data_IF_083596156810
#
_entry.id   IF_083596156810
#
_cell.length_a   1.000
_cell.length_b   1.000
_cell.length_c   1.000
_cell.angle_alpha   90.00
_cell.angle_beta   90.00
_cell.angle_gamma   90.00
#
_symmetry.space_group_name_H-M   'P 1'
#
loop_
_entity.id
_entity.type
_entity.pdbx_description
1 polymer ?
#
# COMPACT_ATOMS: atom_id res chain seq x y z
N UNK A 1 10.98 -13.80 -19.22
CA UNK A 1 9.97 -14.88 -18.97
C UNK A 1 10.45 -15.03 -17.64
N UNK A 2 11.91 -14.58 -17.03
CA UNK A 2 12.73 -14.81 -15.44
C UNK A 2 11.62 -13.53 -14.44
N UNK A 3 11.11 -12.70 -15.12
CA UNK A 3 10.19 -11.21 -14.62
C UNK A 3 8.81 -11.48 -14.28
N UNK A 4 8.35 -11.99 -15.40
CA UNK A 4 6.91 -12.62 -15.50
C UNK A 4 6.76 -13.67 -14.66
N UNK A 5 7.45 -14.76 -14.18
CA UNK A 5 7.69 -15.67 -13.19
C UNK A 5 7.94 -14.70 -11.94
N UNK A 6 8.89 -14.35 -11.53
CA UNK A 6 9.04 -13.65 -10.33
C UNK A 6 7.43 -12.38 -10.31
N UNK A 7 6.93 -11.88 -10.66
CA UNK A 7 5.45 -10.89 -10.98
C UNK A 7 4.46 -12.26 -10.49
N UNK A 8 4.34 -13.77 -11.19
CA UNK A 8 3.26 -14.13 -10.44
C UNK A 8 3.11 -14.75 -9.10
N UNK A 9 4.86 -15.36 -9.05
CA UNK A 9 5.19 -15.46 -7.21
C UNK A 9 4.72 -14.50 -6.52
N UNK A 10 5.46 -13.67 -6.56
CA UNK A 10 4.96 -11.84 -5.73
C UNK A 10 3.77 -12.22 -5.74
N UNK A 11 2.59 -12.03 -7.07
CA UNK A 11 1.16 -12.01 -6.17
C UNK A 11 0.63 -13.36 -5.73
N UNK A 12 1.27 -14.24 -5.63
CA UNK A 12 0.30 -15.61 -5.04
C UNK A 12 1.08 -15.37 -3.76
N UNK A 13 1.97 -14.96 -3.18
CA UNK A 13 2.86 -14.51 -1.92
C UNK A 13 1.66 -13.18 -1.47
N UNK A 14 1.73 -12.44 -2.10
CA UNK A 14 0.95 -10.98 -1.22
C UNK A 14 -0.25 -11.15 -1.02
N UNK A 15 -1.17 -11.78 -2.31
CA UNK A 15 -2.63 -12.09 -1.80
C UNK A 15 -3.19 -12.44 0.00
N UNK A 16 -1.86 -13.59 -0.12
CA UNK A 16 -2.54 -14.23 1.25
C UNK A 16 -2.39 -13.54 2.80
N UNK A 17 -0.98 -13.24 2.12
CA UNK A 17 0.11 -12.25 3.16
C UNK A 17 -1.00 -11.21 3.51
N UNK A 18 -1.78 -10.07 2.24
CA UNK A 18 -2.34 -9.25 2.61
C UNK A 18 -3.30 -9.62 3.14
N UNK A 19 -4.42 -10.14 3.06
CA UNK A 19 -5.47 -10.45 3.66
C UNK A 19 -5.36 -11.05 4.94
N UNK A 20 -4.09 -11.68 5.71
CA UNK A 20 -4.01 -12.03 6.65
C UNK A 20 -4.22 -10.70 7.95
N UNK A 21 -4.24 -9.46 7.10
CA UNK A 21 -4.28 -8.78 8.36
C UNK A 21 -5.85 -8.28 8.64
N UNK A 22 -6.59 -8.71 8.07
CA UNK A 22 -8.07 -8.93 8.14
C UNK A 22 -8.69 -9.68 9.54
N UNK A 23 -7.90 -11.23 9.11
CA UNK A 23 -8.15 -12.62 10.19
C UNK A 23 -7.58 -12.01 11.51
N UNK A 24 -6.27 -11.35 11.64
CA UNK A 24 -5.21 -11.19 12.96
C UNK A 24 -6.74 -10.36 14.06
N UNK A 25 -7.90 -9.92 13.68
CA UNK A 25 -8.26 -8.68 14.87
C UNK A 25 -9.15 -7.99 13.99
N UNK A 26 -10.47 -8.18 14.92
CA UNK A 26 -11.82 -7.84 14.24
C UNK A 26 -11.53 -6.20 14.81
N UNK A 27 -10.96 -5.99 15.39
CA UNK A 27 -10.64 -3.99 16.13
C UNK A 27 -10.12 -3.39 14.85
N UNK A 28 -10.90 -2.31 14.23
CA UNK A 28 -10.62 -1.58 13.26
C UNK A 28 -9.45 -0.19 13.52
N UNK A 29 -9.10 0.02 14.93
CA UNK A 29 -8.16 0.63 15.82
C UNK A 29 -6.20 -0.11 15.81
N UNK A 30 -6.80 -1.57 15.71
CA UNK A 30 -5.67 -2.31 16.19
C UNK A 30 -5.31 -3.13 14.16
N UNK A 31 -5.99 -2.88 13.71
CA UNK A 31 -5.56 -3.18 12.10
C UNK A 31 -4.60 -1.94 11.46
N UNK A 32 -5.26 -0.69 12.27
CA UNK A 32 -4.52 0.79 12.04
C UNK A 32 -2.97 0.52 12.35
N UNK A 33 -3.67 0.34 13.46
CA UNK A 33 -1.73 0.21 14.48
C UNK A 33 -1.35 -1.40 13.72
N UNK A 34 -1.44 -2.24 13.80
CA UNK A 34 -0.61 -3.67 12.47
C UNK A 34 -0.27 -3.04 11.45
N UNK A 35 -0.35 -2.25 10.54
CA UNK A 35 -0.71 -1.69 9.17
C UNK A 35 0.63 -0.29 9.34
N UNK A 36 0.60 0.62 10.40
CA UNK A 36 1.24 1.41 10.97
C UNK A 36 2.64 0.75 11.39
N UNK A 37 3.16 -0.40 11.63
CA UNK A 37 3.89 -1.02 12.14
C UNK A 37 5.04 -1.90 10.65
N UNK A 38 3.84 -2.28 10.18
CA UNK A 38 4.54 -2.69 9.02
C UNK A 38 4.98 -1.90 7.62
N UNK A 39 4.78 -0.52 7.99
CA UNK A 39 5.17 0.04 6.72
C UNK A 39 6.59 0.66 7.19
N UNK A 40 6.24 0.80 8.54
CA UNK A 40 7.68 0.93 9.27
C UNK A 40 8.96 0.20 8.94
N UNK A 41 8.13 -0.96 9.68
CA UNK A 41 9.17 -2.40 8.75
C UNK A 41 9.51 -2.15 7.88
N UNK A 42 8.86 -1.62 6.62
CA UNK A 42 9.33 -1.80 5.18
C UNK A 42 9.86 -0.87 5.14
N UNK A 43 9.91 0.37 5.77
CA UNK A 43 11.10 1.35 5.54
C UNK A 43 12.31 1.40 6.49
N UNK A 44 12.53 0.30 7.14
CA UNK A 44 13.11 0.11 8.15
C UNK A 44 14.02 -1.44 6.57
N UNK A 45 13.52 -2.08 6.04
CA UNK A 45 13.90 -3.08 5.45
C UNK A 45 14.26 -2.37 4.15
N UNK A 46 13.70 -1.12 3.49
CA UNK A 46 13.79 -0.45 2.42
C UNK A 46 15.35 0.45 2.80
N UNK A 47 15.51 0.89 3.90
CA UNK A 47 16.91 1.73 4.10
C UNK A 47 17.72 0.43 3.84
N UNK A 48 17.70 -0.81 5.02
CA UNK A 48 18.85 -1.73 5.24
C UNK A 48 19.27 -2.03 3.79
N UNK A 49 18.13 -2.77 2.70
CA UNK A 49 18.39 -3.11 1.74
C UNK A 49 19.57 -2.10 0.79
N UNK A 50 18.92 -0.95 0.53
CA UNK A 50 19.76 0.67 -0.18
C UNK A 50 21.27 0.46 0.26
N UNK A 51 21.86 0.24 1.79
CA UNK A 51 22.60 0.42 2.44
C UNK A 51 23.64 -0.94 2.57
N UNK A 52 22.93 -2.04 1.81
CA UNK A 52 23.95 -2.98 2.06
C UNK A 52 24.10 -3.82 0.67
N UNK A 53 22.86 -4.00 -0.21
CA UNK A 53 22.68 -3.84 -1.79
C UNK A 53 24.35 -4.29 -2.56
N UNK A 54 25.05 -3.08 -2.66
CA UNK A 54 25.83 -2.91 -2.98
C UNK A 54 27.10 -2.89 -2.61
N UNK A 55 27.31 -3.21 -1.34
CA UNK A 55 28.10 -3.36 -0.78
C UNK A 55 28.71 -4.90 -0.66
N UNK A 56 27.49 -5.04 -0.85
CA UNK A 56 27.60 -7.01 -0.86
C UNK A 56 27.83 -7.67 -1.95
N UNK A 57 27.41 -6.77 -3.09
CA UNK A 57 27.30 -6.99 -4.44
C UNK A 57 29.08 -7.29 -4.48
N UNK A 58 29.49 -5.89 -4.10
CA UNK A 58 30.74 -6.01 -4.21
C UNK A 58 32.07 -6.70 -3.57
N UNK A 59 31.95 -7.11 -2.50
CA UNK A 59 32.54 -7.97 -1.58
C UNK A 59 31.84 -9.33 -1.84
N UNK A 60 30.58 -9.59 -2.43
CA UNK A 60 31.08 -11.32 -3.06
C UNK A 60 31.44 -11.47 -4.60
N UNK A 61 31.76 -10.09 -5.51
CA UNK A 61 32.00 -10.15 -6.88
C UNK A 61 33.16 -9.72 -7.04
N UNK A 62 33.58 -9.00 -6.66
CA UNK A 62 35.42 -8.77 -6.64
C UNK A 62 35.22 -7.55 -8.10
N UNK A 63 35.68 -8.41 -9.04
CA UNK A 63 36.22 -8.01 -10.65
C UNK A 63 35.04 -8.43 -11.13
N UNK A 64 33.67 -9.30 -10.75
CA UNK A 64 32.73 -9.52 -11.71
C UNK A 64 31.54 -9.38 -10.75
N UNK A 65 31.15 -8.08 -11.43
CA UNK A 65 29.86 -7.69 -10.68
C UNK A 65 28.29 -8.47 -11.08
N UNK A 66 27.95 -9.19 -11.88
CA UNK A 66 26.81 -9.91 -12.39
C UNK A 66 26.82 -10.87 -11.16
N UNK A 67 28.11 -11.84 -11.13
CA UNK A 67 28.02 -12.66 -9.80
C UNK A 67 27.94 -12.18 -8.56
N UNK A 68 28.65 -11.22 -8.12
CA UNK A 68 28.21 -10.48 -6.82
C UNK A 68 26.95 -9.72 -6.74
N UNK A 69 25.85 -9.33 -7.98
CA UNK A 69 24.82 -9.05 -7.21
C UNK A 69 23.97 -10.58 -7.58
N UNK A 70 24.08 -12.06 -8.40
CA UNK A 70 23.82 -12.87 -7.97
C UNK A 70 24.04 -13.45 -6.54
N UNK A 71 24.89 -13.66 -5.89
CA UNK A 71 25.26 -13.76 -4.38
C UNK A 71 24.32 -13.16 -3.74
N UNK A 72 24.57 -11.63 -3.64
CA UNK A 72 23.76 -10.39 -2.70
C UNK A 72 22.33 -11.38 -2.94
N UNK A 73 21.86 -11.02 -3.82
CA UNK A 73 20.26 -11.41 -4.13
C UNK A 73 19.65 -12.84 -3.34
N UNK A 74 20.59 -14.10 -3.73
CA UNK A 74 20.64 -15.02 -3.08
C UNK A 74 20.47 -15.10 -1.43
N UNK A 75 21.54 -14.27 -0.53
CA UNK A 75 21.53 -14.09 0.51
C UNK A 75 20.12 -13.09 0.86
N UNK A 76 19.81 -12.27 0.38
CA UNK A 76 18.53 -11.97 0.48
C UNK A 76 17.17 -12.29 0.30
N UNK A 77 17.47 -13.35 -0.60
CA UNK A 77 16.17 -13.74 -1.13
C UNK A 77 15.98 -15.45 0.11
N UNK A 78 17.09 -15.92 0.54
CA UNK A 78 17.13 -16.62 1.41
C UNK A 78 16.41 -16.45 2.99
N UNK A 79 16.82 -14.99 3.78
CA UNK A 79 16.73 -14.36 4.94
C UNK A 79 15.20 -13.70 4.40
N UNK A 80 15.05 -13.54 2.78
CA UNK A 80 13.03 -13.52 3.01
C UNK A 80 12.39 -14.36 3.05
N UNK A 81 12.38 -15.96 2.21
CA UNK A 81 12.56 -17.07 3.13
C UNK A 81 12.34 -17.13 4.82
N UNK A 82 12.94 -17.00 5.25
CA UNK A 82 13.41 -17.18 6.89
C UNK A 82 12.26 -16.41 7.13
N UNK A 83 12.04 -15.08 7.02
CA UNK A 83 11.08 -14.05 7.41
C UNK A 83 9.54 -14.48 7.37
N UNK A 84 9.65 -14.98 5.61
CA UNK A 84 8.17 -15.33 5.59
C UNK A 84 7.57 -17.07 6.81
N UNK A 85 8.50 -17.84 6.83
CA UNK A 85 8.84 -18.85 7.72
C UNK A 85 8.24 -18.28 9.43
N UNK A 86 8.78 -17.33 9.71
CA UNK A 86 9.13 -17.38 10.79
C UNK A 86 7.31 -16.06 11.00
N UNK A 87 7.01 -15.46 10.30
CA UNK A 87 5.50 -15.13 10.32
C UNK A 87 4.46 -16.05 10.17
N UNK A 88 4.64 -17.42 9.29
CA UNK A 88 3.72 -18.37 9.11
C UNK A 88 3.71 -19.09 10.94
N UNK A 89 4.67 -19.57 11.33
CA UNK A 89 4.97 -20.40 12.42
C UNK A 89 4.66 -19.13 13.98
N UNK A 90 4.45 -17.34 13.62
CA UNK A 90 4.54 -16.60 14.84
C UNK A 90 2.72 -16.21 14.62
N UNK A 91 2.46 -16.40 13.68
CA UNK A 91 0.97 -15.30 13.28
C UNK A 91 -0.54 -16.63 12.95
N UNK A 92 -1.17 -15.92 13.91
CA UNK A 92 -2.64 -16.99 14.30
C UNK A 92 -3.66 -16.12 13.93
N UNK A 93 -4.57 -16.94 13.06
CA UNK A 93 -5.67 -16.32 12.72
C UNK A 93 -7.01 -16.43 13.65
N UNK A 94 -7.48 -15.30 14.20
CA UNK A 94 -8.22 -14.93 15.46
C UNK A 94 -9.55 -15.41 14.41
N UNK A 95 -9.95 -14.82 13.83
CA UNK A 95 -11.47 -14.73 12.83
C UNK A 95 -11.51 -15.38 12.48
N UNK A 96 -12.42 -16.18 12.10
CA UNK A 96 -13.06 -17.44 11.51
C UNK A 96 -14.05 -16.67 10.75
N UNK A 97 -14.43 -17.12 9.67
CA UNK A 97 -15.68 -16.42 8.74
C UNK A 97 -16.80 -17.70 9.69
N UNK A 98 -18.32 -16.93 10.08
CA UNK A 98 -19.21 -17.76 10.30
C UNK A 98 -19.60 -18.57 9.53
N UNK A 99 -19.27 -18.77 7.56
CA UNK A 99 -19.64 -19.86 6.97
C UNK A 99 -18.90 -19.68 5.85
N UNK A 100 -18.20 -21.24 5.74
CA UNK A 100 -17.16 -21.42 4.77
C UNK A 100 -18.05 -22.09 3.66
N UNK A 101 -18.22 -21.27 2.87
CA UNK A 101 -18.94 -22.34 1.51
C UNK A 101 -18.26 -22.33 0.62
N UNK A 102 -17.90 -23.47 0.12
CA UNK A 102 -17.22 -24.39 -1.26
C UNK A 102 -18.24 -23.74 -2.57
N UNK A 103 -18.61 -22.66 -2.64
CA UNK A 103 -19.13 -21.86 -4.07
C UNK A 103 -18.52 -21.79 -5.37
N UNK A 104 -18.76 -22.13 -6.23
CA UNK A 104 -17.92 -21.64 -7.55
C UNK A 104 -17.73 -20.37 -7.70
N UNK A 105 -16.27 -20.50 -8.05
CA UNK A 105 -15.81 -19.11 -8.47
C UNK A 105 -16.54 -18.04 -9.03
N UNK A 106 -17.26 -18.42 -9.96
CA UNK A 106 -18.21 -17.70 -10.75
C UNK A 106 -19.34 -16.98 -9.85
N UNK A 107 -19.64 -17.49 -8.84
CA UNK A 107 -20.63 -17.06 -7.83
C UNK A 107 -20.19 -16.17 -7.18
N UNK A 108 -18.76 -16.33 -6.30
CA UNK A 108 -18.39 -15.12 -5.54
C UNK A 108 -17.80 -13.96 -5.83
N UNK A 109 -16.75 -14.14 -7.23
CA UNK A 109 -16.68 -13.03 -8.10
C UNK A 109 -18.08 -11.93 -8.94
N UNK A 110 -19.30 -12.52 -8.20
CA UNK A 110 -20.65 -11.87 -8.81
C UNK A 110 -21.01 -11.17 -7.38
N UNK A 111 -20.77 -11.90 -6.32
CA UNK A 111 -21.45 -11.65 -5.41
C UNK A 111 -20.31 -10.62 -4.70
N UNK A 112 -19.54 -10.22 -5.01
CA UNK A 112 -18.06 -9.53 -4.63
C UNK A 112 -18.71 -8.26 -5.15
N UNK A 113 -19.00 -7.89 -6.63
CA UNK A 113 -19.94 -6.95 -7.26
C UNK A 113 -20.73 -6.46 -6.78
N UNK A 114 -21.47 -7.04 -5.71
CA UNK A 114 -22.75 -6.70 -4.44
C UNK A 114 -22.44 -5.78 -3.58
N UNK A 115 -21.40 -5.65 -3.49
CA UNK A 115 -20.39 -5.30 -1.99
C UNK A 115 -20.29 -3.77 -3.00
N UNK A 116 -21.02 -2.85 -2.79
CA UNK A 116 -20.69 -1.33 -3.28
C UNK A 116 -19.27 -0.38 -2.51
N UNK A 117 -19.15 -1.01 -1.07
CA UNK A 117 -17.81 -0.38 -1.12
C UNK A 117 -16.72 -0.79 -1.62
N UNK A 118 -17.03 -2.37 -2.49
CA UNK A 118 -15.58 -2.89 -2.76
C UNK A 118 -15.28 -1.94 -4.09
N UNK A 119 -16.48 -1.54 -5.21
CA UNK A 119 -15.78 -0.90 -5.85
C UNK A 119 -15.42 0.45 -5.88
N UNK A 120 -15.37 0.91 -4.10
CA UNK A 120 -15.12 2.27 -4.18
C UNK A 120 -13.49 2.21 -3.85
N UNK A 121 -13.74 1.56 -2.90
CA UNK A 121 -12.40 1.04 -2.31
C UNK A 121 -10.91 0.55 -3.87
N UNK A 122 -11.81 -0.07 -4.76
CA UNK A 122 -10.69 -0.02 -5.85
C UNK A 122 -10.25 1.45 -6.10
N UNK A 123 -11.02 1.97 -7.02
CA UNK A 123 -10.91 3.63 -7.52
C UNK A 123 -10.39 3.90 -6.09
N UNK A 124 -10.63 4.13 -5.17
CA UNK A 124 -9.13 4.85 -4.49
C UNK A 124 -8.34 4.34 -4.21
N UNK A 125 -8.23 2.91 -4.42
CA UNK A 125 -6.65 2.28 -5.03
C UNK A 125 -6.14 2.86 -5.97
N UNK A 126 -6.82 2.96 -6.96
CA UNK A 126 -6.30 3.30 -8.33
C UNK A 126 -5.76 4.79 -7.85
N UNK A 127 -6.68 5.72 -7.59
CA UNK A 127 -6.38 7.41 -7.13
C UNK A 127 -5.46 7.83 -6.27
N UNK A 128 -5.22 7.01 -4.94
CA UNK A 128 -4.53 6.81 -4.27
C UNK A 128 -2.70 6.39 -4.57
N UNK A 129 -2.97 5.53 -5.48
CA UNK A 129 -1.38 4.76 -5.41
C UNK A 129 -0.80 6.12 -6.86
N UNK A 130 -1.48 6.40 -7.97
CA UNK A 130 -0.96 7.09 -9.06
C UNK A 130 -0.73 8.15 -8.34
N UNK A 131 -0.81 9.06 -8.01
CA UNK A 131 -0.39 10.72 -7.69
C UNK A 131 1.32 9.99 -7.26
N UNK A 132 1.30 9.39 -5.89
CA UNK A 132 2.69 9.38 -5.20
C UNK A 132 3.67 8.49 -6.29
N UNK A 133 3.18 7.42 -6.80
CA UNK A 133 4.46 6.68 -7.76
C UNK A 133 4.66 7.63 -9.19
N UNK A 134 3.87 8.87 -9.71
CA UNK A 134 4.39 9.64 -10.54
C UNK A 134 5.72 10.68 -9.96
N UNK A 135 5.26 11.23 -8.70
CA UNK A 135 6.33 11.79 -8.00
C UNK A 135 7.16 11.15 -7.34
N UNK A 136 7.24 10.05 -7.82
CA UNK A 136 8.52 8.95 -6.91
C UNK A 136 9.53 8.78 -7.84
N UNK A 137 9.15 8.33 -9.07
CA UNK A 137 9.55 8.11 -10.51
C UNK A 137 9.55 9.27 -11.00
N UNK A 138 9.18 10.71 -10.50
CA UNK A 138 9.90 11.99 -11.16
C UNK A 138 10.97 12.91 -10.38
N UNK A 139 11.23 11.79 -9.35
CA UNK A 139 12.27 12.28 -7.94
C UNK A 139 13.33 12.54 -8.63
N UNK A 140 13.76 11.73 -9.59
CA UNK A 140 14.80 11.28 -9.90
C UNK A 140 15.66 12.32 -10.77
N UNK A 141 14.37 12.83 -11.66
CA UNK A 141 14.64 13.67 -12.71
C UNK A 141 14.73 15.24 -12.27
N UNK A 142 13.58 15.31 -10.80
CA UNK A 142 14.05 16.62 -10.34
C UNK A 142 15.04 16.84 -9.66
N UNK A 143 16.03 16.16 -8.55
CA UNK A 143 17.06 16.23 -8.40
C UNK A 143 18.04 16.42 -9.29
N UNK A 144 18.46 15.94 -10.28
CA UNK A 144 19.36 15.91 -11.07
C UNK A 144 19.15 17.14 -12.44
N UNK A 145 18.12 17.01 -13.00
CA UNK A 145 18.09 17.97 -13.89
C UNK A 145 17.71 19.78 -13.40
N UNK A 146 16.53 19.24 -12.67
CA UNK A 146 15.88 21.04 -11.89
C UNK A 146 17.03 21.40 -10.82
N UNK A 147 17.28 20.68 -9.64
CA UNK A 147 18.21 20.89 -8.81
C UNK A 147 19.56 21.15 -9.51
N UNK A 148 19.99 20.26 -9.90
CA UNK A 148 21.21 20.62 -10.79
C UNK A 148 22.52 19.70 -9.79
N UNK A 149 22.06 18.51 -8.81
CA UNK A 149 22.42 17.96 -8.11
C UNK A 149 23.12 16.21 -8.52
N UNK A 150 24.18 16.12 -7.88
CA UNK A 150 24.74 14.74 -7.95
C UNK A 150 23.75 12.90 -8.32
N UNK A 151 23.78 12.38 -8.56
CA UNK A 151 23.00 11.13 -8.04
C UNK A 151 23.46 10.70 -6.76
N UNK A 152 24.63 10.52 -5.91
CA UNK A 152 24.73 10.90 -4.93
C UNK A 152 23.82 11.55 -3.89
N UNK A 153 23.50 13.16 -3.87
CA UNK A 153 23.06 13.34 -3.51
C UNK A 153 21.45 12.99 -3.72
N UNK A 154 20.89 12.27 -4.83
CA UNK A 154 20.00 12.18 -5.17
C UNK A 154 19.08 11.17 -4.21
N UNK A 155 20.28 10.05 -4.10
CA UNK A 155 20.16 9.00 -3.02
C UNK A 155 19.72 9.39 -1.58
N UNK A 156 20.75 10.50 -1.05
CA UNK A 156 20.63 11.15 0.11
C UNK A 156 19.01 11.48 0.14
N UNK A 157 18.65 12.36 -0.56
CA UNK A 157 17.23 13.12 -1.12
C UNK A 157 16.19 11.61 -0.79
N UNK A 158 16.31 10.86 -1.43
CA UNK A 158 15.35 9.55 -1.47
C UNK A 158 15.39 9.23 -0.17
N UNK A 159 16.35 8.69 0.36
CA UNK A 159 16.64 8.02 1.73
C UNK A 159 15.86 8.95 2.91
N UNK A 160 16.15 10.19 2.58
CA UNK A 160 15.51 11.18 3.88
C UNK A 160 13.99 10.97 3.54
N UNK A 161 13.33 10.91 2.58
CA UNK A 161 11.88 10.77 2.23
C UNK A 161 11.69 9.26 2.76
N UNK A 162 12.42 8.24 2.69
CA UNK A 162 11.88 6.77 3.55
C UNK A 162 11.68 7.28 4.76
N UNK A 163 12.78 7.90 5.64
CA UNK A 163 12.57 7.82 6.67
C UNK A 163 11.02 8.99 7.30
N UNK A 164 10.67 10.07 6.42
CA UNK A 164 9.55 10.65 6.69
C UNK A 164 8.59 9.68 6.65
N UNK A 165 8.49 8.72 5.57
CA UNK A 165 7.30 7.74 5.48
C UNK A 165 7.09 7.26 6.39
N UNK A 166 8.72 6.81 7.40
CA UNK A 166 8.32 5.98 8.64
C UNK A 166 7.66 6.52 10.02
N UNK A 167 7.83 7.88 9.66
CA UNK A 167 7.24 8.72 11.13
C UNK A 167 6.01 9.28 10.23
N UNK A 168 5.32 8.85 9.00
CA UNK A 168 3.87 9.32 8.59
C UNK A 168 3.48 7.88 8.41
N UNK A 169 3.64 6.91 9.04
CA UNK A 169 3.12 5.75 9.06
C UNK A 169 2.90 5.71 10.85
N UNK A 170 3.53 6.07 11.55
CA UNK A 170 3.63 6.24 12.70
C UNK A 170 2.36 7.30 13.51
N UNK A 171 2.02 8.43 12.13
CA UNK A 171 1.63 9.33 13.17
C UNK A 171 -0.32 8.92 12.50
N UNK A 172 -0.41 8.12 11.13
CA UNK A 172 -1.23 6.94 11.12
C UNK A 172 -2.22 6.74 12.23
N UNK A 173 -1.64 6.16 12.76
CA UNK A 173 -2.42 5.79 13.96
C UNK A 173 -2.38 6.45 15.19
N UNK A 174 -1.75 7.64 15.15
CA UNK A 174 -2.04 8.70 16.09
C UNK A 174 -3.01 9.26 15.93
N UNK A 175 -3.02 9.35 14.69
CA UNK A 175 -4.44 10.42 14.24
C UNK A 175 -5.60 9.60 14.45
N UNK A 176 -5.87 8.33 13.99
CA UNK A 176 -6.74 7.83 13.75
C UNK A 176 -7.15 7.35 15.37
N UNK A 177 -6.46 7.17 16.64
CA UNK A 177 -6.96 7.32 17.85
C UNK A 177 -7.87 8.22 17.96
N UNK A 178 -7.77 9.22 17.51
CA UNK A 178 -8.45 10.49 18.24
C UNK A 178 -9.96 10.65 16.82
N UNK A 179 -9.82 10.63 15.39
CA UNK A 179 -10.42 10.98 14.59
C UNK A 179 -11.00 9.96 13.67
N UNK A 180 -11.91 9.76 13.17
CA UNK A 180 -12.11 8.62 11.91
C UNK A 180 -11.21 8.90 10.29
N UNK A 181 -10.81 7.42 10.19
CA UNK A 181 -10.06 6.94 9.26
C UNK A 181 -10.38 7.83 8.19
N UNK A 182 -11.40 7.83 7.51
CA UNK A 182 -11.65 8.35 6.56
C UNK A 182 -11.61 9.80 6.41
N UNK A 183 -12.36 10.94 7.94
CA UNK A 183 -11.32 12.11 7.91
C UNK A 183 -10.23 12.70 7.88
N UNK A 184 -9.76 11.65 8.67
CA UNK A 184 -7.74 11.75 8.44
C UNK A 184 -6.97 11.52 7.20
N UNK A 185 -7.63 10.39 6.58
CA UNK A 185 -7.42 10.04 4.95
C UNK A 185 -7.52 11.37 4.12
N UNK A 186 -9.02 11.64 4.37
CA UNK A 186 -9.45 13.15 3.45
C UNK A 186 -8.80 14.36 3.83
N UNK A 187 -8.77 14.52 4.79
CA UNK A 187 -7.78 15.72 5.54
C UNK A 187 -5.97 15.74 4.63
N UNK A 188 -5.78 14.96 5.09
CA UNK A 188 -4.48 14.37 4.78
C UNK A 188 -3.77 14.60 3.16
N UNK A 189 -5.16 14.08 2.51
CA UNK A 189 -4.70 14.34 0.41
C UNK A 189 -5.34 15.87 0.71
N UNK A 190 -5.95 16.57 1.41
CA UNK A 190 -6.08 17.99 0.81
C UNK A 190 -4.60 18.41 0.90
N UNK A 191 -4.81 18.31 2.82
CA UNK A 191 -3.11 19.23 2.97
C UNK A 191 -1.99 18.78 1.95
N UNK A 192 -1.86 17.86 1.67
CA UNK A 192 -0.79 17.01 0.94
C UNK A 192 -0.67 17.80 -0.76
N UNK A 193 -2.30 17.73 -1.45
CA UNK A 193 -2.05 18.40 -2.66
C UNK A 193 -1.88 19.38 -2.06
N UNK A 194 -2.17 20.50 -1.16
CA UNK A 194 -1.94 22.00 -1.28
C UNK A 194 -0.56 22.42 -1.08
N UNK A 195 0.25 21.19 -0.06
CA UNK A 195 1.68 20.88 0.37
C UNK A 195 2.24 20.84 -1.67
N UNK A 196 2.40 19.38 -1.82
CA UNK A 196 2.60 19.44 -3.53
C UNK A 196 2.49 20.57 -4.51
N UNK A 197 1.36 21.15 -5.10
CA UNK A 197 1.11 21.93 -5.58
C UNK A 197 2.33 23.58 -4.97
N UNK A 198 2.82 23.75 -4.22
CA UNK A 198 3.33 25.05 -3.45
C UNK A 198 4.95 24.63 -3.91
N UNK A 199 4.80 23.28 -4.16
CA UNK A 199 6.54 23.22 -4.55
C UNK A 199 6.53 23.43 -6.19
N UNK A 200 5.81 23.56 -6.81
CA UNK A 200 6.07 24.76 -7.92
C UNK A 200 6.58 25.96 -7.83
N UNK A 201 6.32 26.57 -6.53
CA UNK A 201 6.63 28.07 -6.53
C UNK A 201 8.01 28.00 -6.05
N UNK A 202 8.74 27.45 -5.14
CA UNK A 202 9.77 27.30 -4.50
C UNK A 202 10.99 27.18 -5.87
N UNK A 203 12.26 28.15 -5.14
CA UNK A 203 13.31 27.94 -5.84
C UNK A 203 13.97 26.91 -5.56
N UNK A 204 14.31 26.03 -6.80
CA UNK A 204 15.11 24.57 -6.67
C UNK A 204 16.48 24.82 -6.40
N UNK A 205 16.73 25.79 -6.49
CA UNK A 205 18.47 25.78 -5.71
C UNK A 205 18.45 26.26 -4.23
N UNK A 206 17.45 26.25 -3.42
CA UNK A 206 17.10 26.35 -2.32
C UNK A 206 17.42 25.08 -1.63
N UNK A 207 18.49 24.06 -1.72
CA UNK A 207 18.81 22.87 -1.47
C UNK A 207 18.21 22.38 -0.38
N UNK A 208 18.52 23.17 1.14
CA UNK A 208 17.79 22.96 2.30
C UNK A 208 16.63 23.08 2.41
N UNK A 209 15.92 24.23 1.73
CA UNK A 209 14.63 24.25 1.76
C UNK A 209 13.91 23.27 1.26
N UNK A 210 14.32 22.67 0.48
CA UNK A 210 13.67 21.53 -1.07
C UNK A 210 13.65 20.26 0.17
N UNK A 211 14.79 19.89 0.81
CA UNK A 211 15.32 18.79 1.66
C UNK A 211 13.80 18.41 2.87
N UNK A 212 14.10 19.80 3.33
CA UNK A 212 13.23 20.06 4.33
C UNK A 212 11.57 20.04 3.93
N UNK A 213 10.99 20.52 3.01
CA UNK A 213 9.99 20.33 2.42
C UNK A 213 9.50 18.97 2.19
N UNK A 214 10.61 18.31 1.23
CA UNK A 214 10.28 17.09 0.75
C UNK A 214 9.80 15.98 2.13
N UNK A 215 10.80 16.20 3.10
CA UNK A 215 10.89 15.14 4.04
C UNK A 215 9.20 15.55 4.37
N UNK A 216 8.88 16.81 4.85
CA UNK A 216 7.67 16.61 5.23
C UNK A 216 6.41 16.13 4.34
N UNK A 217 6.45 15.99 3.09
CA UNK A 217 6.04 15.89 2.46
C UNK A 217 5.65 14.45 2.46
N UNK A 218 7.00 13.34 2.55
CA UNK A 218 6.66 12.36 2.51
C UNK A 218 5.91 11.92 3.74
N UNK A 219 6.10 12.84 5.12
CA UNK A 219 5.21 12.04 6.08
C UNK A 219 3.69 12.19 5.95
N UNK A 220 3.72 13.17 5.58
CA UNK A 220 2.22 13.42 4.89
C UNK A 220 1.26 12.55 4.08
N UNK A 221 2.12 12.29 3.01
CA UNK A 221 2.15 10.92 1.79
C UNK A 221 1.98 9.98 2.27
N UNK A 222 3.03 9.56 3.45
CA UNK A 222 2.94 7.87 3.97
C UNK A 222 1.48 7.80 5.10
N UNK A 223 0.80 8.79 5.91
CA UNK A 223 -0.25 8.65 6.37
C UNK A 223 -1.44 7.94 5.78
N UNK A 224 -1.79 8.21 4.44
CA UNK A 224 -2.85 7.57 3.62
C UNK A 224 -2.71 6.15 3.76
N UNK A 225 -1.45 5.36 3.77
CA UNK A 225 -1.00 4.22 3.21
C UNK A 225 -1.62 3.02 4.50
N UNK A 226 -1.08 3.12 5.36
CA UNK A 226 -1.63 2.13 6.84
C UNK A 226 -3.46 2.34 7.00
N UNK A 227 -3.62 3.09 6.73
CA UNK A 227 -5.20 3.64 6.55
C UNK A 227 -6.12 3.01 5.89
N UNK A 228 -5.48 3.07 4.06
CA UNK A 228 -6.00 2.41 3.33
C UNK A 228 -6.21 1.13 3.25
N UNK A 229 -4.94 0.09 3.78
CA UNK A 229 -5.42 -1.22 4.15
C UNK A 229 -6.15 -1.60 5.35
N UNK A 230 -6.30 -0.99 5.69
CA UNK A 230 -6.90 -1.05 7.17
C UNK A 230 -8.85 -0.79 7.07
N UNK A 231 -9.00 0.47 5.74
CA UNK A 231 -10.26 0.69 5.41
C UNK A 231 -10.60 -0.82 4.04
N UNK A 232 -9.40 -1.27 3.71
CA UNK A 232 -9.39 -2.45 2.61
C UNK A 232 -9.85 -3.67 3.81
N UNK A 233 -9.41 -4.09 4.99
CA UNK A 233 -10.73 -4.95 6.15
C UNK A 233 -11.64 -4.66 6.29
N UNK A 234 -12.00 -3.11 6.74
CA UNK A 234 -13.25 -2.61 7.00
C UNK A 234 -14.72 -3.07 5.97
N UNK A 235 -14.10 -2.78 4.74
CA UNK A 235 -14.93 -2.78 3.06
C UNK A 235 -15.05 -4.59 3.20
N UNK A 236 -14.34 -5.09 3.70
CA UNK A 236 -14.44 -7.11 3.59
C UNK A 236 -15.42 -7.32 4.55
N UNK A 237 -15.16 -6.77 5.77
CA UNK A 237 -16.27 -6.91 6.88
C UNK A 237 -17.77 -6.63 6.64
N UNK A 238 -17.85 -5.16 5.90
CA UNK A 238 -19.36 -4.88 5.18
C UNK A 238 -19.58 -5.41 4.30
N UNK A 239 -18.93 -6.61 3.35
CA UNK A 239 -19.49 -7.37 2.88
C UNK A 239 -19.70 -8.60 3.36
N UNK A 240 -19.34 -9.11 4.17
CA UNK A 240 -19.63 -10.63 4.94
C UNK A 240 -21.25 -9.82 5.24
N UNK A 241 -21.38 -8.48 6.44
CA UNK A 241 -22.07 -8.23 7.01
C UNK A 241 -23.36 -8.23 5.93
N UNK A 242 -23.39 -7.26 4.48
CA UNK A 242 -24.18 -7.33 3.46
C UNK A 242 -24.70 -8.36 2.90
N UNK A 243 -23.75 -9.45 2.46
CA UNK A 243 -24.01 -10.82 1.44
C UNK A 243 -24.16 -11.77 2.64
N UNK A 244 -23.72 -11.70 3.90
CA UNK A 244 -23.66 -12.91 4.61
C UNK A 244 -22.67 -14.22 4.64
N UNK A 245 -21.29 -14.06 3.68
CA UNK A 245 -20.04 -14.37 2.98
C UNK A 245 -18.81 -13.65 3.14
N UNK A 246 -18.01 -13.75 3.51
CA UNK A 246 -16.29 -13.37 3.79
C UNK A 246 -16.16 -14.27 2.44
N UNK A 247 -15.43 -13.28 1.65
CA UNK A 247 -14.82 -13.21 -0.16
C UNK A 247 -13.63 -12.69 0.04
N UNK A 248 -12.49 -12.55 1.42
CA UNK A 248 -11.83 -12.09 1.65
C UNK A 248 -10.58 -12.38 0.66
N UNK A 249 -10.13 -13.71 0.14
CA UNK A 249 -9.21 -13.55 -1.34
C UNK A 249 -9.14 -12.84 -2.11
N UNK A 250 -10.74 -12.99 -3.15
CA UNK A 250 -11.33 -12.24 -4.25
C UNK A 250 -11.16 -10.35 -4.03
N UNK A 251 -12.05 -9.92 -2.87
CA UNK A 251 -11.43 -8.78 -2.65
C UNK A 251 -10.38 -8.10 -2.24
N UNK A 252 -9.20 -8.86 -1.76
CA UNK A 252 -7.52 -8.75 -1.67
C UNK A 252 -7.01 -8.62 -3.08
N UNK A 253 -7.35 -9.80 -4.00
CA UNK A 253 -6.96 -9.93 -5.28
C UNK A 253 -7.09 -8.71 -6.50
N UNK A 254 -8.52 -8.14 -6.29
CA UNK A 254 -8.94 -6.97 -6.89
C UNK A 254 -8.11 -5.56 -6.71
N UNK A 255 -7.52 -5.49 -5.19
CA UNK A 255 -7.17 -4.75 -4.72
C UNK A 255 -5.71 -4.18 -5.00
N UNK A 256 -4.93 -5.47 -5.19
CA UNK A 256 -3.96 -5.95 -5.49
C UNK A 256 -3.78 -6.39 -6.94
N UNK A 257 -4.87 -5.93 -7.75
CA UNK A 257 -4.81 -6.01 -9.80
C UNK A 257 -4.92 -4.20 -9.78
N UNK A 258 -6.26 -3.51 -8.86
CA UNK A 258 -6.20 -1.97 -8.90
C UNK A 258 -4.87 -1.52 -8.81
N UNK A 259 -4.09 -1.61 -7.90
CA UNK A 259 -3.02 -1.14 -7.21
C UNK A 259 -1.56 -1.30 -8.69
N UNK A 260 -1.75 -2.53 -9.13
CA UNK A 260 -0.52 -2.79 -10.27
C UNK A 260 -1.43 -1.77 -11.18
N UNK A 261 -2.48 -1.86 -11.27
CA UNK A 261 -2.71 -0.85 -12.68
C UNK A 261 -3.08 0.57 -12.27
N UNK A 262 -2.70 0.89 -11.45
CA UNK A 262 -2.11 2.22 -10.97
C UNK A 262 -1.26 2.65 -11.15
N UNK A 263 0.13 1.82 -10.83
CA UNK A 263 1.70 1.84 -11.13
C UNK A 263 1.67 2.03 -12.67
N UNK A 264 1.04 0.78 -13.29
CA UNK A 264 1.05 0.87 -14.72
C UNK A 264 0.79 2.10 -15.54
N UNK A 265 -0.02 2.85 -14.74
CA UNK A 265 -1.14 4.29 -15.72
C UNK A 265 0.13 5.24 -15.05
N UNK A 266 0.48 5.67 -14.25
CA UNK A 266 1.83 6.37 -13.15
C UNK A 266 2.68 5.98 -14.14
N UNK A 267 3.11 5.21 -14.72
CA UNK A 267 4.64 4.85 -15.18
C UNK A 267 4.39 5.42 -16.70
N UNK A 268 3.40 5.25 -17.75
CA UNK A 268 3.03 5.70 -18.85
C UNK A 268 2.55 6.57 -18.79
N UNK A 269 2.17 7.44 -17.61
CA UNK A 269 2.04 9.36 -17.52
C UNK A 269 3.60 9.88 -17.52
N UNK A 270 4.01 9.80 -17.04
CA UNK A 270 5.17 10.06 -16.58
C UNK A 270 6.21 9.73 -17.82
N UNK A 271 6.07 8.70 -18.64
CA UNK A 271 7.23 8.12 -20.07
C UNK A 271 6.60 9.60 -20.74
N UNK A 272 4.87 9.91 -20.70
CA UNK A 272 3.89 10.36 -22.08
C UNK A 272 3.84 12.01 -21.43
N UNK A 273 4.53 12.27 -20.30
CA UNK A 273 4.05 13.15 -20.39
C UNK A 273 5.69 13.97 -20.29
N UNK A 274 6.67 13.46 -20.01
CA UNK A 274 8.67 13.32 -20.11
C UNK A 274 8.22 14.08 -21.75
N UNK A 275 7.86 12.69 -22.34
CA UNK A 275 8.18 12.97 -24.21
C UNK A 275 7.83 14.08 -24.58
N UNK A 276 6.36 14.48 -23.81
CA UNK A 276 5.45 15.94 -24.43
C UNK A 276 5.89 17.08 -24.11
N UNK A 277 6.94 17.06 -23.29
CA UNK A 277 7.95 18.30 -22.66
C UNK A 277 8.66 17.95 -23.17
N UNK A 278 8.91 17.27 -24.20
CA UNK A 278 10.78 17.27 -24.85
C UNK A 278 11.66 16.79 -24.12
N UNK A 279 11.73 15.55 -23.38
CA UNK A 279 12.77 15.52 -22.42
C UNK A 279 13.51 14.46 -23.19
N UNK A 280 14.89 14.78 -23.60
CA UNK A 280 15.94 14.23 -24.23
C UNK A 280 17.07 13.26 -23.36
N UNK A 281 17.07 12.14 -23.22
CA UNK A 281 18.11 11.30 -22.33
C UNK A 281 19.38 11.54 -22.87
N UNK A 282 19.82 12.13 -23.88
CA UNK A 282 20.87 12.12 -24.25
C UNK A 282 21.46 13.25 -24.52
N UNK A 283 20.29 14.56 -24.18
CA UNK A 283 21.14 15.76 -23.82
C UNK A 283 21.59 15.78 -22.28
N UNK A 284 22.99 16.76 -23.07
CA UNK A 284 23.70 17.52 -21.80
C UNK A 284 23.05 18.27 -21.24
N UNK A 285 21.90 19.14 -21.70
CA UNK A 285 21.34 20.01 -21.10
C UNK A 285 19.92 19.70 -21.62
N UNK A 286 18.56 19.96 -20.40
CA UNK A 286 17.27 19.95 -21.11
C UNK A 286 16.88 21.07 -21.24
N UNK A 287 15.86 21.22 -22.53
CA UNK A 287 14.97 22.54 -22.63
C UNK A 287 14.30 22.99 -21.43
N UNK A 288 14.06 24.38 -21.57
CA UNK A 288 13.42 24.94 -21.02
C UNK A 288 11.67 24.39 -20.52
N UNK A 289 11.45 23.96 -21.68
CA UNK A 289 10.20 23.08 -21.52
C UNK A 289 10.29 21.79 -21.18
N UNK A 290 11.38 20.76 -20.47
CA UNK A 290 11.42 19.82 -20.36
C UNK A 290 11.19 19.96 -18.93
N UNK A 291 12.09 20.84 -18.42
CA UNK A 291 12.26 21.45 -16.84
C UNK A 291 10.82 21.80 -16.33
N UNK A 292 10.27 22.57 -17.24
CA UNK A 292 9.36 23.22 -16.40
C UNK A 292 8.31 21.38 -16.43
N UNK A 293 8.21 20.49 -17.46
CA UNK A 293 7.37 19.53 -17.47
C UNK A 293 7.81 18.52 -16.08
N UNK A 294 9.34 18.10 -16.16
CA UNK A 294 9.40 17.57 -14.48
C UNK A 294 8.83 17.82 -13.51
N UNK A 295 8.98 19.65 -13.56
CA UNK A 295 8.51 20.05 -11.88
C UNK A 295 7.25 19.79 -11.88
N UNK A 296 6.02 20.22 -12.93
CA UNK A 296 5.25 19.73 -12.93
C UNK A 296 4.58 18.35 -12.24
N UNK A 297 5.49 17.30 -12.99
CA UNK A 297 4.97 15.89 -12.52
C UNK A 297 5.97 15.91 -11.15
N UNK A 298 6.83 16.60 -10.40
CA UNK A 298 7.34 16.15 -9.15
C UNK A 298 5.98 17.33 -8.24
N UNK A 299 5.33 18.01 -8.82
CA UNK A 299 4.48 18.70 -7.99
C UNK A 299 3.04 18.80 -7.83
N UNK A 300 2.94 19.64 -9.64
CA UNK A 300 1.18 20.12 -9.52
C UNK A 300 0.57 18.79 -10.06
N UNK A 301 1.03 18.07 -10.84
CA UNK A 301 0.13 16.70 -11.38
C UNK A 301 -0.21 15.79 -9.98
N UNK A 302 0.52 15.24 -9.19
CA UNK A 302 0.71 14.53 -7.80
C UNK A 302 -0.72 15.36 -7.28
N UNK A 303 -0.24 16.89 -7.02
CA UNK A 303 -0.98 17.80 -6.49
C UNK A 303 -2.93 17.53 -6.77
N UNK A 304 -2.92 17.43 -8.06
CA UNK A 304 -4.38 17.81 -8.48
C UNK A 304 -4.79 15.88 -7.86
N UNK A 305 -3.81 14.65 -8.11
CA UNK A 305 -4.13 13.63 -7.98
C UNK A 305 -4.83 13.28 -6.79
N UNK A 306 -4.16 14.00 -5.42
CA UNK A 306 -4.69 14.07 -4.66
C UNK A 306 -5.94 14.58 -4.05
N UNK A 307 -6.02 15.63 -4.97
CA UNK A 307 -7.43 16.42 -4.93
C UNK A 307 -8.28 15.66 -4.92
N UNK A 308 -8.17 14.52 -5.89
CA UNK A 308 -9.19 13.54 -7.00
C UNK A 308 -9.24 12.77 -5.73
N UNK A 309 -8.42 12.14 -5.11
CA UNK A 309 -8.41 11.11 -3.97
C UNK A 309 -9.10 11.48 -2.97
N UNK A 310 -8.74 12.78 -2.31
CA UNK A 310 -9.95 13.29 -2.05
C UNK A 310 -11.23 13.56 -1.57
N UNK A 311 -11.35 13.64 -3.24
CA UNK A 311 -12.77 13.68 -3.61
C UNK A 311 -13.55 11.77 -3.36
N UNK A 312 -12.59 11.12 -3.83
CA UNK A 312 -13.07 10.00 -4.12
C UNK A 312 -13.47 8.57 -2.61
N UNK A 313 -12.56 9.33 -1.35
CA UNK A 313 -13.00 9.12 0.03
C UNK A 313 -14.50 9.68 0.15
N UNK A 314 -14.48 10.27 0.29
CA UNK A 314 -15.80 10.93 0.81
C UNK A 314 -17.06 9.57 0.07
N UNK A 315 -16.71 8.80 -1.09
CA UNK A 315 -17.88 7.67 -1.49
C UNK A 315 -17.82 7.06 -0.91
N UNK A 316 -17.03 7.00 -0.05
CA UNK A 316 -16.53 5.34 1.04
C UNK A 316 -17.65 5.59 2.18
N UNK A 317 -18.26 5.18 2.53
CA UNK A 317 -19.48 4.87 3.96
C UNK A 317 -19.34 4.40 5.00
N UNK A 318 -18.15 3.51 4.97
CA UNK A 318 -17.47 2.68 6.66
C UNK A 318 -17.12 3.86 7.38
N UNK A 319 -18.08 4.45 8.09
CA UNK A 319 -17.41 5.32 9.32
C UNK A 319 -17.18 4.68 10.27
N UNK A 320 -16.94 5.55 11.60
CA UNK A 320 -16.58 4.91 12.46
C UNK A 320 -18.34 4.32 13.59
N UNK A 321 -18.81 5.16 12.78
CA UNK A 321 -20.31 4.43 13.46
C UNK A 321 -20.74 3.34 12.74
N UNK A 322 -20.77 3.01 11.48
CA UNK A 322 -21.34 1.60 10.63
C UNK A 322 -20.24 0.65 11.08
N UNK A 323 -19.12 0.60 11.02
CA UNK A 323 -18.02 -0.08 11.63
C UNK A 323 -18.60 -0.60 12.96
N UNK A 324 -18.80 -0.23 13.97
CA UNK A 324 -19.28 -0.61 15.06
C UNK A 324 -20.16 -1.55 14.95
N UNK A 325 -21.03 -0.95 14.63
CA UNK A 325 -22.80 -1.96 14.31
C UNK A 325 -22.75 -3.41 13.31
N UNK A 326 -21.60 -2.85 12.46
CA UNK A 326 -20.87 -4.08 11.33
C UNK A 326 -20.58 -5.43 12.63
N UNK A 327 -19.37 -5.18 13.19
CA UNK A 327 -18.54 -5.35 14.37
C UNK A 327 -19.73 -6.36 15.14
N UNK A 328 -20.37 -5.51 15.89
CA UNK A 328 -21.34 -6.00 16.61
C UNK A 328 -22.05 -7.48 16.08
N UNK A 329 -23.03 -7.12 14.93
CA UNK A 329 -23.76 -7.79 14.35
C UNK A 329 -23.00 -9.18 13.84
N UNK A 330 -21.92 -8.75 13.14
CA UNK A 330 -21.13 -10.18 13.04
C UNK A 330 -20.44 -10.99 14.24
N UNK A 331 -20.20 -10.32 15.04
CA UNK A 331 -19.70 -10.91 16.44
C UNK A 331 -20.92 -11.95 16.80
N UNK A 332 -22.07 -11.31 17.07
CA UNK A 332 -23.72 -11.83 17.22
C UNK A 332 -23.77 -13.26 16.48
N UNK A 333 -23.39 -12.94 14.64
CA UNK A 333 -23.59 -14.15 14.21
C UNK A 333 -22.99 -15.05 14.49
N UNK A 334 -21.41 -15.14 14.57
CA UNK A 334 -20.66 -15.68 14.97
C UNK A 334 -20.39 -16.69 15.66
N UNK A 335 -20.70 -15.87 17.69
CA UNK A 335 -21.18 -16.70 18.50
C UNK A 335 -22.65 -17.26 18.10
N UNK A 336 -23.89 -17.20 17.40
CA UNK A 336 -24.71 -17.90 16.80
C UNK A 336 -24.29 -19.06 16.37
N UNK A 337 -23.29 -19.17 15.24
CA UNK A 337 -22.91 -20.15 14.52
C UNK A 337 -22.08 -20.81 15.62
N UNK A 338 -21.23 -20.72 16.47
CA UNK A 338 -20.30 -21.68 17.09
C UNK A 338 -21.37 -22.37 18.05
N UNK A 339 -22.35 -21.77 18.47
CA UNK A 339 -23.73 -22.53 19.70
C UNK A 339 -23.98 -23.60 18.66
N UNK A 340 -24.26 -23.48 17.68
CA UNK A 340 -25.33 -24.30 16.65
C UNK A 340 -24.49 -25.56 16.12
N UNK A 341 -23.17 -25.39 15.77
CA UNK A 341 -21.85 -26.29 15.70
C UNK A 341 -21.94 -27.10 16.43
N UNK A 342 -22.06 -26.78 17.96
CA UNK A 342 -21.42 -27.32 19.14
C UNK A 342 -22.78 -28.35 19.65
N UNK A 343 -23.87 -27.84 19.44
CA UNK A 343 -25.19 -28.23 19.51
C UNK A 343 -25.48 -29.41 18.71
N UNK A 344 -25.22 -29.29 17.00
CA UNK A 344 -24.90 -30.14 16.39
C UNK A 344 -23.67 -31.76 16.44
N UNK A 345 -22.04 -30.98 17.06
CA UNK A 345 -21.62 -32.63 17.32
C UNK A 345 -22.08 -33.07 18.62
N UNK A 346 -22.14 -32.57 19.42
CA UNK A 346 -23.28 -33.02 20.62
C UNK A 346 -23.68 -34.17 20.62
N UNK A 347 -24.88 -33.62 19.25
CA UNK A 347 -25.88 -34.72 19.10
C UNK A 347 -25.47 -35.70 17.46
N UNK A 348 -24.78 -35.52 17.28
CA UNK A 348 -23.49 -36.42 16.49
C UNK A 348 -22.76 -37.60 17.29
N UNK A 349 -22.53 -36.82 18.41
CA UNK A 349 -21.73 -37.72 19.32
C UNK A 349 -22.54 -38.66 20.14
N UNK A 350 -23.55 -38.39 20.60
CA UNK A 350 -24.87 -39.15 21.01
C UNK A 350 -25.31 -40.46 20.30
N UNK A 351 -25.90 -39.81 18.98
CA UNK A 351 -25.97 -40.83 18.00
C UNK A 351 -25.15 -41.62 17.87
N UNK A 352 -23.67 -41.55 17.73
CA UNK A 352 -22.58 -42.60 17.55
C UNK A 352 -22.43 -43.34 18.90
N UNK A 353 -22.76 -42.78 20.27
CA UNK A 353 -22.65 -43.33 21.73
C UNK A 353 -24.06 -44.65 21.38
N UNK A 354 -25.01 -44.25 20.82
CA UNK A 354 -26.26 -44.91 20.72
C UNK A 354 -26.33 -46.14 19.74
N UNK A 355 -25.46 -45.92 18.56
CA UNK A 355 -25.21 -47.27 17.26
C UNK A 355 -24.12 -48.24 18.10
#
# INVERSE_FOLDING_TARGET
VTYFLLSITYTAINIPYCSLGTVMTADPKERVACQSYRFVMVGIATLLLSLTLLPMADWFGGADKAKGYQMAMTVLAFIGMCMFLFCFATVRERIRPAVQTNDELKKDLKDVWKNDQWVRILLLTLCNVCPGFIRMAATMYYVTWVMGQSTHFATLFISLGVVGMMIGSMLAKVLTDRWCKLQVFFWTNIVLAVFSCAFYFFNPHATTLIMVLYFLLNILHQIPSPLHWSLMSDVDDYGEWKTGKRITGISFSGNLFFLKVGLAVAGAMVGFLLSWYGYDAGAKAQSASALNGIVLLFSVIPGVGYLITAGVVRLLKVDRTLMRQIQSDLEKRRSNYSELNEYQELKTSEHVRKA
#
